data_IF_726975782725
#
_entry.id   IF_726975782725
#
_cell.length_a   1.000
_cell.length_b   1.000
_cell.length_c   1.000
_cell.angle_alpha   90.00
_cell.angle_beta   90.00
_cell.angle_gamma   90.00
#
_symmetry.space_group_name_H-M   'P 1'
#
loop_
_entity.id
_entity.type
_entity.pdbx_description
1 polymer ?
#
# COMPACT_ATOMS: atom_id res chain seq x y z
N UNK A 1 46.14 -9.52 -55.09
CA UNK A 1 44.98 -10.77 -55.06
C UNK A 1 45.48 -11.41 -54.26
N UNK A 2 44.82 -11.63 -53.30
CA UNK A 2 44.25 -12.98 -52.45
C UNK A 2 43.13 -13.26 -51.65
N UNK A 3 42.48 -14.44 -52.17
CA UNK A 3 41.02 -14.27 -52.41
C UNK A 3 40.17 -15.30 -51.33
N UNK A 4 39.25 -14.71 -50.51
CA UNK A 4 38.19 -14.89 -50.02
C UNK A 4 37.98 -16.36 -50.10
N UNK A 5 37.99 -16.95 -48.63
CA UNK A 5 38.06 -18.92 -48.34
C UNK A 5 37.96 -19.24 -47.07
N UNK A 6 37.50 -18.27 -46.40
CA UNK A 6 37.23 -18.47 -44.77
C UNK A 6 35.55 -18.40 -44.55
N UNK A 7 34.80 -18.60 -45.10
CA UNK A 7 33.75 -18.35 -44.82
C UNK A 7 32.33 -19.49 -44.69
N UNK A 8 32.52 -20.55 -45.40
CA UNK A 8 32.17 -21.72 -45.76
C UNK A 8 31.73 -22.91 -44.36
N UNK A 9 32.76 -22.98 -43.99
CA UNK A 9 32.75 -24.16 -42.60
C UNK A 9 31.55 -23.26 -41.69
N UNK A 10 31.87 -22.10 -41.36
CA UNK A 10 31.13 -21.70 -39.87
C UNK A 10 29.61 -21.85 -40.29
N UNK A 11 29.25 -21.48 -41.34
CA UNK A 11 27.85 -21.83 -41.78
C UNK A 11 27.37 -23.13 -41.51
N UNK A 12 28.08 -24.17 -42.11
CA UNK A 12 27.69 -25.42 -41.62
C UNK A 12 27.04 -25.79 -40.00
N UNK A 13 28.30 -25.43 -39.38
CA UNK A 13 28.56 -25.77 -37.89
C UNK A 13 27.39 -25.06 -37.27
N UNK A 14 26.66 -23.79 -37.78
CA UNK A 14 25.60 -23.39 -37.05
C UNK A 14 24.34 -23.90 -37.34
N UNK A 15 23.80 -24.30 -38.87
CA UNK A 15 23.03 -24.94 -39.05
C UNK A 15 22.71 -26.24 -38.37
N UNK A 16 23.90 -27.35 -37.83
CA UNK A 16 23.48 -28.63 -37.34
C UNK A 16 23.25 -28.13 -35.76
N UNK A 17 23.98 -27.06 -35.45
CA UNK A 17 22.98 -26.64 -34.07
C UNK A 17 21.60 -26.09 -33.79
N UNK A 18 21.24 -25.54 -34.71
CA UNK A 18 19.88 -24.70 -34.79
C UNK A 18 19.16 -26.49 -35.44
N UNK A 19 19.41 -27.24 -36.11
CA UNK A 19 18.49 -28.75 -36.37
C UNK A 19 18.68 -29.40 -34.76
N UNK A 20 19.65 -29.52 -34.35
CA UNK A 20 19.77 -30.19 -32.78
C UNK A 20 19.12 -28.76 -31.81
N UNK A 21 18.88 -28.07 -31.94
CA UNK A 21 18.18 -27.04 -31.14
C UNK A 21 16.84 -27.22 -31.11
N UNK A 22 16.24 -27.51 -32.46
CA UNK A 22 15.03 -27.16 -33.05
C UNK A 22 14.33 -28.63 -32.50
N UNK A 23 15.32 -30.03 -32.47
CA UNK A 23 14.94 -31.15 -32.57
C UNK A 23 14.70 -31.40 -31.03
N UNK A 24 15.47 -31.01 -30.16
CA UNK A 24 14.99 -31.28 -28.71
C UNK A 24 13.86 -30.04 -28.10
N UNK A 25 13.80 -29.17 -29.17
CA UNK A 25 12.75 -28.18 -28.24
C UNK A 25 11.47 -28.94 -28.84
N UNK A 26 11.26 -29.53 -29.77
CA UNK A 26 10.03 -30.40 -30.54
C UNK A 26 9.73 -31.62 -29.54
N UNK A 27 10.64 -32.38 -29.73
CA UNK A 27 10.85 -33.67 -28.25
C UNK A 27 9.96 -32.96 -26.74
N UNK A 28 10.71 -32.02 -26.69
CA UNK A 28 10.43 -31.32 -25.28
C UNK A 28 9.27 -30.60 -24.88
N UNK A 29 8.53 -30.13 -26.10
CA UNK A 29 7.42 -29.94 -26.37
C UNK A 29 6.31 -30.76 -26.12
N UNK A 30 6.29 -32.04 -26.86
CA UNK A 30 5.54 -33.17 -26.94
C UNK A 30 5.46 -33.98 -25.87
N UNK A 31 6.69 -33.85 -25.10
CA UNK A 31 6.89 -34.58 -23.95
C UNK A 31 6.05 -33.58 -22.56
N UNK A 32 6.07 -32.42 -22.77
CA UNK A 32 5.23 -31.53 -22.10
C UNK A 32 3.85 -31.76 -21.74
N UNK A 33 3.16 -32.26 -22.50
CA UNK A 33 1.63 -32.65 -23.19
C UNK A 33 1.13 -33.89 -23.14
N UNK A 34 2.45 -34.79 -22.64
CA UNK A 34 1.47 -36.33 -22.25
C UNK A 34 0.99 -36.30 -20.99
N UNK A 35 -0.37 -36.91 -21.41
CA UNK A 35 -1.29 -37.04 -20.06
C UNK A 35 -0.69 -37.78 -18.85
N UNK A 36 -0.15 -37.53 -17.87
CA UNK A 36 0.16 -38.44 -17.16
C UNK A 36 -0.85 -38.97 -16.03
N UNK A 37 -1.22 -39.83 -16.81
CA UNK A 37 -2.82 -40.63 -16.08
C UNK A 37 -2.65 -41.68 -15.15
N UNK A 38 -3.04 -40.45 -13.63
CA UNK A 38 -3.09 -41.39 -12.71
C UNK A 38 -4.94 -41.52 -12.35
N UNK A 39 -5.43 -42.19 -12.55
CA UNK A 39 -6.92 -42.26 -12.17
C UNK A 39 -6.75 -42.97 -10.61
N UNK A 40 -6.71 -41.78 -9.76
CA UNK A 40 -7.63 -42.40 -8.20
C UNK A 40 -9.04 -42.40 -8.18
N UNK A 41 -9.58 -43.52 -8.70
CA UNK A 41 -10.96 -43.96 -8.81
C UNK A 41 -11.61 -44.11 -6.86
N UNK A 42 -12.33 -42.71 -6.38
CA UNK A 42 -12.79 -42.57 -5.63
C UNK A 42 -14.26 -42.72 -6.16
N UNK A 43 -15.16 -43.71 -5.51
CA UNK A 43 -16.40 -43.55 -5.72
C UNK A 43 -17.41 -43.03 -4.41
N UNK A 44 -17.62 -42.29 -5.05
CA UNK A 44 -19.20 -41.00 -4.43
C UNK A 44 -20.67 -41.73 -4.60
N UNK A 45 -20.60 -42.21 -3.72
CA UNK A 45 -22.24 -43.32 -3.77
C UNK A 45 -23.32 -41.83 -3.65
N UNK A 46 -23.95 -41.83 -4.65
CA UNK A 46 -25.34 -41.05 -4.62
C UNK A 46 -26.34 -41.76 -3.52
N UNK A 47 -27.18 -41.09 -3.10
CA UNK A 47 -28.00 -41.42 -1.82
C UNK A 47 -29.17 -39.75 -2.43
N UNK A 48 -30.09 -40.10 -2.44
CA UNK A 48 -31.37 -39.59 -2.62
C UNK A 48 -32.31 -39.96 -1.94
N UNK A 49 -33.31 -39.11 -1.08
CA UNK A 49 -34.63 -38.92 -0.38
C UNK A 49 -34.55 -38.04 0.82
N UNK A 50 -34.92 -37.05 1.12
CA UNK A 50 -36.81 -37.07 0.96
C UNK A 50 -36.65 -35.70 1.53
N UNK A 51 -37.72 -35.31 1.12
CA UNK A 51 -38.81 -33.78 1.15
C UNK A 51 -39.14 -34.29 2.80
N UNK A 52 -38.71 -33.03 3.69
CA UNK A 52 -40.15 -32.85 4.92
C UNK A 52 -39.94 -31.36 5.05
N UNK A 53 -40.90 -30.51 4.77
CA UNK A 53 -41.57 -29.51 5.71
C UNK A 53 -41.89 -29.15 6.83
N UNK A 54 -41.45 -28.88 7.55
CA UNK A 54 -41.91 -28.13 8.69
C UNK A 54 -41.09 -26.70 9.33
N UNK A 55 -41.74 -25.58 9.27
CA UNK A 55 -40.60 -24.24 9.77
C UNK A 55 -40.83 -24.42 11.63
N UNK A 56 -40.30 -23.46 11.97
CA UNK A 56 -40.38 -22.63 12.91
C UNK A 56 -39.15 -22.24 13.28
N UNK A 57 -39.67 -20.31 14.00
CA UNK A 57 -38.96 -19.50 14.34
C UNK A 57 -37.72 -19.52 15.48
N UNK A 58 -37.02 -18.36 15.60
CA UNK A 58 -35.68 -18.63 16.61
C UNK A 58 -35.34 -18.45 17.97
N UNK A 59 -34.39 -19.14 18.28
CA UNK A 59 -33.91 -18.62 19.13
C UNK A 59 -31.95 -18.34 19.74
N UNK A 60 -32.34 -17.18 20.69
CA UNK A 60 -31.23 -16.67 20.77
C UNK A 60 -29.85 -17.31 21.85
N UNK A 61 -28.94 -17.61 21.34
CA UNK A 61 -27.99 -18.04 22.47
C UNK A 61 -26.75 -17.24 23.07
N UNK A 62 -27.13 -17.12 24.21
CA UNK A 62 -26.30 -16.47 25.20
C UNK A 62 -24.72 -16.93 25.65
N UNK A 63 -24.14 -15.64 25.77
CA UNK A 63 -22.56 -15.03 25.98
C UNK A 63 -22.37 -16.12 27.69
N UNK A 64 -21.58 -17.09 27.23
CA UNK A 64 -21.26 -17.72 28.67
C UNK A 64 -19.61 -16.76 29.21
N UNK A 65 -19.82 -15.78 30.14
CA UNK A 65 -18.89 -15.46 31.00
C UNK A 65 -18.25 -16.76 31.27
N UNK A 66 -16.50 -16.19 31.14
CA UNK A 66 -15.35 -16.75 32.33
C UNK A 66 -14.45 -16.30 33.05
N UNK A 67 -14.87 -16.18 34.57
CA UNK A 67 -14.04 -15.40 35.27
C UNK A 67 -13.48 -16.48 36.67
N UNK A 68 -11.80 -15.78 36.22
CA UNK A 68 -11.14 -16.01 37.47
C UNK A 68 -10.64 -17.34 38.07
N UNK A 69 -9.50 -17.60 37.85
CA UNK A 69 -8.78 -17.53 39.13
C UNK A 69 -7.26 -17.43 38.63
N UNK A 70 -6.65 -16.43 39.65
CA UNK A 70 -5.10 -16.38 39.62
C UNK A 70 -4.19 -17.40 40.10
N UNK A 71 -3.47 -17.95 40.47
CA UNK A 71 -2.36 -18.54 41.12
C UNK A 71 -0.56 -18.18 40.67
N UNK A 72 -0.48 -17.27 41.45
CA UNK A 72 1.60 -17.31 41.22
C UNK A 72 2.58 -18.33 41.91
N UNK A 73 3.04 -18.79 41.56
CA UNK A 73 4.51 -19.32 42.04
C UNK A 73 5.34 -20.02 40.92
N UNK A 74 6.97 -18.98 41.53
CA UNK A 74 7.95 -19.49 41.23
C UNK A 74 8.58 -20.89 40.98
N UNK A 75 9.68 -20.67 39.54
CA UNK A 75 11.10 -21.07 40.02
C UNK A 75 11.53 -22.22 40.37
N UNK A 76 11.73 -23.34 39.71
CA UNK A 76 12.76 -23.99 39.60
C UNK A 76 13.28 -25.19 38.88
N UNK A 77 13.77 -26.08 37.79
CA UNK A 77 14.47 -27.15 37.45
C UNK A 77 15.21 -28.17 38.33
N UNK A 78 14.79 -29.60 38.50
CA UNK A 78 15.78 -30.09 37.63
C UNK A 78 15.80 -31.39 36.90
N UNK A 79 16.35 -31.91 36.05
CA UNK A 79 16.75 -33.21 35.17
C UNK A 79 16.33 -34.49 35.97
N UNK A 80 15.75 -35.43 35.25
CA UNK A 80 15.82 -36.43 34.68
C UNK A 80 14.74 -37.32 34.44
N UNK A 81 14.81 -38.32 33.07
CA UNK A 81 14.84 -39.53 32.93
C UNK A 81 13.33 -40.07 31.72
N UNK A 82 13.78 -40.24 30.72
CA UNK A 82 12.83 -40.73 29.26
C UNK A 82 12.78 -42.16 30.42
N UNK A 83 11.29 -42.71 29.78
CA UNK A 83 11.32 -44.02 28.57
C UNK A 83 10.31 -43.96 27.05
N UNK A 84 10.53 -44.66 26.59
CA UNK A 84 10.51 -44.55 25.16
C UNK A 84 8.96 -45.21 25.11
N UNK A 85 8.41 -45.08 24.08
CA UNK A 85 6.98 -45.54 23.31
C UNK A 85 6.15 -45.61 23.88
N UNK A 86 5.40 -44.83 23.25
CA UNK A 86 3.68 -45.38 22.86
C UNK A 86 3.35 -44.58 21.38
N UNK A 87 3.29 -44.95 20.33
CA UNK A 87 2.95 -44.35 18.65
C UNK A 87 1.54 -44.18 18.83
N UNK A 88 1.73 -42.91 19.07
CA UNK A 88 0.11 -41.32 18.69
C UNK A 88 0.14 -41.31 17.24
N UNK A 89 -0.71 -41.09 16.62
CA UNK A 89 -1.21 -40.90 15.27
C UNK A 89 -0.83 -39.33 15.33
N UNK A 90 -0.14 -38.87 15.01
CA UNK A 90 -0.38 -37.23 14.33
C UNK A 90 -1.40 -36.74 13.59
N UNK A 91 -2.64 -36.59 14.43
CA UNK A 91 -3.27 -35.52 13.14
C UNK A 91 -2.37 -34.15 13.29
N UNK A 92 -2.38 -34.58 11.66
CA UNK A 92 -1.78 -32.74 11.68
C UNK A 92 -3.05 -31.74 11.78
N UNK A 93 -3.09 -31.41 12.94
CA UNK A 93 -4.15 -30.22 12.84
C UNK A 93 -3.42 -28.97 12.40
N UNK A 94 -3.87 -28.76 10.85
CA UNK A 94 -3.89 -27.83 9.93
C UNK A 94 -4.10 -26.57 10.56
N UNK A 95 -2.90 -26.31 11.42
CA UNK A 95 -2.67 -24.90 11.77
C UNK A 95 -2.71 -23.72 10.63
N UNK A 96 -3.82 -22.83 10.66
CA UNK A 96 -4.21 -21.74 9.74
C UNK A 96 -2.85 -21.02 9.41
N UNK A 97 -1.89 -21.48 8.76
CA UNK A 97 -0.14 -20.37 8.59
C UNK A 97 -0.61 -18.93 8.36
N UNK A 98 -1.04 -17.98 9.75
CA UNK A 98 -1.10 -16.95 9.74
C UNK A 98 -0.24 -15.93 9.10
N UNK A 99 -0.95 -15.63 7.86
CA UNK A 99 0.85 -15.13 6.90
C UNK A 99 0.27 -13.43 7.47
N UNK A 100 1.57 -12.90 7.95
CA UNK A 100 1.90 -11.96 8.56
C UNK A 100 1.22 -10.62 8.01
N UNK A 101 0.76 -10.31 8.02
CA UNK A 101 0.08 -8.72 8.23
C UNK A 101 0.90 -7.63 7.87
N UNK A 102 1.05 -7.53 5.76
CA UNK A 102 2.03 -6.55 5.14
C UNK A 102 1.66 -4.91 6.33
N UNK A 103 2.74 -4.61 6.60
CA UNK A 103 2.63 -3.47 7.49
C UNK A 103 2.77 -1.94 6.48
N UNK A 104 1.84 -1.04 7.17
CA UNK A 104 1.48 0.08 6.26
C UNK A 104 2.06 1.19 7.10
N UNK A 105 2.98 1.62 5.99
CA UNK A 105 3.76 2.90 6.62
C UNK A 105 3.07 4.19 5.82
N UNK A 106 2.37 5.09 6.65
CA UNK A 106 1.58 6.31 6.11
C UNK A 106 2.53 7.91 6.20
N UNK A 107 2.39 8.07 5.24
CA UNK A 107 3.24 9.36 5.26
C UNK A 107 2.71 10.54 5.13
N UNK A 108 3.18 11.67 6.30
CA UNK A 108 1.99 13.29 6.03
C UNK A 108 3.09 13.94 6.58
N UNK A 109 3.13 14.67 5.47
CA UNK A 109 3.78 16.39 4.95
C UNK A 109 3.03 17.36 5.90
N UNK A 110 3.30 18.03 6.66
CA UNK A 110 2.46 19.03 6.88
C UNK A 110 3.08 20.38 7.09
N UNK A 111 2.24 21.54 7.20
CA UNK A 111 2.81 22.74 6.77
C UNK A 111 1.66 23.69 7.54
N UNK A 112 2.47 25.14 8.19
CA UNK A 112 1.84 26.06 8.82
C UNK A 112 1.23 27.24 7.78
N UNK A 113 1.29 26.99 6.51
CA UNK A 113 0.36 27.32 5.40
C UNK A 113 -1.03 26.82 5.05
N UNK A 114 -1.10 25.36 5.47
CA UNK A 114 -2.25 24.77 5.79
C UNK A 114 -3.32 25.28 7.15
N UNK A 115 -4.56 25.47 6.36
CA UNK A 115 -5.50 26.23 7.61
C UNK A 115 -6.13 24.79 8.38
N UNK A 116 -6.43 25.04 9.83
CA UNK A 116 -6.51 23.89 10.47
C UNK A 116 -5.55 22.85 10.53
N UNK A 117 -4.22 22.95 10.47
CA UNK A 117 -3.41 21.62 10.61
C UNK A 117 -3.88 20.78 11.42
N UNK A 118 -3.97 21.22 13.12
CA UNK A 118 -4.03 20.81 14.04
C UNK A 118 -5.57 19.84 14.13
N UNK A 119 -6.65 20.39 13.59
CA UNK A 119 -7.92 19.44 13.65
C UNK A 119 -7.96 18.24 12.59
N UNK A 120 -6.95 18.99 11.29
CA UNK A 120 -7.02 17.95 10.04
C UNK A 120 -6.29 16.75 10.35
N UNK A 121 -5.19 16.60 11.68
CA UNK A 121 -4.26 16.15 12.09
C UNK A 121 -5.22 15.20 13.04
N UNK A 122 -5.62 15.70 13.80
CA UNK A 122 -6.25 15.09 15.20
C UNK A 122 -7.66 13.92 14.54
N UNK A 123 -7.88 14.86 13.29
CA UNK A 123 -9.16 13.51 12.35
C UNK A 123 -8.33 12.98 11.79
N UNK A 124 -6.98 12.71 11.16
CA UNK A 124 -6.47 11.44 10.34
C UNK A 124 -6.04 10.87 11.68
N UNK A 125 -5.56 11.04 12.68
CA UNK A 125 -5.03 10.16 14.20
C UNK A 125 -6.31 9.67 13.89
N UNK A 126 -7.27 10.24 14.44
CA UNK A 126 -8.94 9.48 14.70
C UNK A 126 -8.89 8.43 14.02
N UNK A 127 -8.78 8.62 12.61
CA UNK A 127 -9.44 7.32 11.41
C UNK A 127 -7.81 6.39 11.46
N UNK A 128 -6.61 6.68 11.30
CA UNK A 128 -5.63 5.72 11.14
C UNK A 128 -5.48 4.94 12.23
N UNK A 129 -5.60 5.41 13.42
CA UNK A 129 -6.03 4.40 15.26
C UNK A 129 -7.33 3.47 14.83
N UNK A 130 -7.65 3.28 14.23
CA UNK A 130 -8.84 2.47 14.02
C UNK A 130 -8.47 1.21 13.25
N UNK A 131 -7.34 1.47 12.27
CA UNK A 131 -6.20 0.91 11.11
C UNK A 131 -5.78 -0.29 11.88
N UNK A 132 -5.88 -2.02 11.51
CA UNK A 132 -5.63 -2.90 12.53
C UNK A 132 -3.44 -2.79 12.48
N UNK A 133 -3.13 -3.13 13.31
CA UNK A 133 -1.65 -3.33 13.50
C UNK A 133 -1.21 -4.39 12.31
N UNK A 134 0.29 -4.36 11.73
CA UNK A 134 1.48 -3.02 11.72
C UNK A 134 1.17 -2.06 11.21
N UNK A 135 1.02 -0.98 11.93
CA UNK A 135 0.83 0.68 11.00
C UNK A 135 2.24 1.28 11.27
N UNK A 136 2.77 1.64 10.81
CA UNK A 136 3.68 2.94 11.34
C UNK A 136 3.38 4.71 10.51
N UNK A 137 3.21 5.80 11.57
CA UNK A 137 2.81 6.73 11.01
C UNK A 137 4.37 7.89 10.65
N UNK A 138 4.56 8.13 9.71
CA UNK A 138 6.19 8.99 9.60
C UNK A 138 5.24 10.57 9.34
N UNK A 139 5.10 11.47 10.04
CA UNK A 139 5.13 12.99 10.21
C UNK A 139 6.13 13.63 10.07
N UNK A 140 6.02 15.07 9.34
CA UNK A 140 6.85 15.70 8.67
C UNK A 140 6.47 16.79 9.02
N UNK A 141 7.04 17.85 10.03
CA UNK A 141 6.81 19.18 10.09
C UNK A 141 7.78 20.11 9.48
N UNK A 142 7.51 21.15 9.21
CA UNK A 142 8.26 22.32 8.81
C UNK A 142 8.84 22.95 9.63
N UNK A 143 9.77 23.68 9.79
CA UNK A 143 10.94 24.35 10.38
C UNK A 143 9.66 24.76 11.69
N UNK A 144 10.07 24.72 12.80
CA UNK A 144 9.02 25.50 13.46
C UNK A 144 9.50 25.50 15.43
N UNK A 145 9.43 27.03 16.42
CA UNK A 145 9.31 26.45 17.25
C UNK A 145 7.98 26.03 18.83
N UNK A 146 7.06 25.57 17.85
CA UNK A 146 5.95 25.36 18.53
C UNK A 146 6.18 23.90 18.70
N UNK A 147 5.77 23.08 19.98
CA UNK A 147 5.91 21.95 20.62
C UNK A 147 4.18 21.32 20.38
N UNK A 148 3.25 22.27 19.83
CA UNK A 148 1.94 21.55 19.70
C UNK A 148 1.68 20.42 19.13
N UNK A 149 1.89 20.19 17.65
CA UNK A 149 2.19 19.01 16.78
C UNK A 149 2.83 17.98 17.49
N UNK A 150 4.12 17.82 18.20
CA UNK A 150 4.51 16.65 18.98
C UNK A 150 3.35 16.35 20.38
N UNK A 151 2.99 17.26 20.79
CA UNK A 151 1.73 16.89 21.93
C UNK A 151 0.86 16.64 21.23
N UNK A 152 0.09 16.72 19.98
CA UNK A 152 -0.60 16.13 19.56
C UNK A 152 -0.36 14.20 19.56
N UNK A 153 0.98 14.02 18.74
CA UNK A 153 1.30 12.74 18.39
C UNK A 153 1.33 11.74 19.42
N UNK A 154 1.79 12.54 20.51
CA UNK A 154 2.37 11.63 21.82
C UNK A 154 0.47 11.57 21.95
N UNK A 155 0.15 11.85 22.26
CA UNK A 155 -2.11 11.21 22.60
C UNK A 155 -2.73 10.55 21.93
N UNK A 156 -2.05 10.19 20.90
CA UNK A 156 -2.42 9.66 19.27
C UNK A 156 -2.67 8.02 19.99
N UNK A 157 -1.20 7.52 20.83
CA UNK A 157 -1.47 6.40 21.12
C UNK A 157 -1.17 5.35 19.71
N UNK A 158 -0.78 5.91 18.35
CA UNK A 158 0.05 5.62 17.22
C UNK A 158 0.78 5.44 17.08
N UNK A 159 1.90 4.01 16.92
CA UNK A 159 2.93 4.32 16.59
C UNK A 159 3.68 5.80 15.39
N UNK A 160 4.49 6.16 15.64
CA UNK A 160 4.92 7.08 14.82
C UNK A 160 6.96 7.68 14.76
N UNK A 161 7.00 8.15 13.87
CA UNK A 161 8.31 8.85 13.41
C UNK A 161 8.21 10.03 13.49
N UNK A 162 8.29 11.60 14.22
CA UNK A 162 8.20 12.47 14.01
C UNK A 162 9.50 13.01 13.17
N UNK A 163 9.39 13.78 11.98
CA UNK A 163 10.60 14.34 11.62
C UNK A 163 10.34 15.53 10.90
N UNK A 164 11.67 16.41 11.34
CA UNK A 164 11.52 18.24 10.73
C UNK A 164 12.35 18.24 10.00
N UNK A 165 11.91 19.15 8.39
CA UNK A 165 12.27 19.53 7.42
C UNK A 165 12.99 20.85 7.99
N UNK A 166 14.25 20.88 7.73
CA UNK A 166 15.41 21.87 8.23
C UNK A 166 15.42 23.25 7.00
N UNK A 167 14.42 23.09 5.36
CA UNK A 167 14.33 24.04 4.62
C UNK A 167 12.58 24.87 4.65
N UNK A 168 13.54 26.05 4.59
CA UNK A 168 12.11 27.30 4.31
C UNK A 168 11.35 27.19 3.94
N UNK A 169 10.50 27.37 2.35
CA UNK A 169 9.94 27.20 1.24
C UNK A 169 9.12 28.28 1.56
N UNK A 170 8.65 29.16 0.35
CA UNK A 170 7.86 30.43 0.10
C UNK A 170 6.32 29.11 -1.03
N UNK A 171 6.82 28.48 -1.59
CA UNK A 171 5.79 27.88 -2.34
C UNK A 171 5.49 26.23 -1.40
N UNK A 172 3.96 26.15 -1.18
CA UNK A 172 3.54 24.93 -0.64
C UNK A 172 3.81 23.72 -1.10
N UNK A 173 3.51 23.74 -2.39
CA UNK A 173 4.11 21.92 -3.04
C UNK A 173 5.46 21.28 -3.15
N UNK A 174 6.40 22.67 -3.06
CA UNK A 174 8.04 22.25 -2.79
C UNK A 174 8.21 21.66 -1.65
N UNK A 175 7.32 22.79 -0.48
CA UNK A 175 7.63 22.37 0.55
C UNK A 175 7.53 20.89 0.83
N UNK A 176 6.39 20.42 1.14
CA UNK A 176 5.35 19.36 0.94
C UNK A 176 6.46 18.09 0.08
N UNK A 177 6.81 18.75 -1.28
CA UNK A 177 7.54 17.48 -1.84
C UNK A 177 8.99 17.05 -1.46
N UNK A 178 9.08 18.27 -0.54
CA UNK A 178 10.69 18.12 0.10
C UNK A 178 10.69 17.22 1.19
N UNK A 179 9.50 17.45 1.94
CA UNK A 179 9.14 16.22 3.37
C UNK A 179 8.91 15.24 3.07
N UNK A 180 7.88 14.80 1.62
CA UNK A 180 8.22 13.67 1.20
C UNK A 180 9.42 12.92 0.92
N UNK A 181 10.47 13.43 0.56
CA UNK A 181 11.42 13.42 0.01
C UNK A 181 12.35 12.65 1.43
N UNK A 182 12.31 13.74 2.43
CA UNK A 182 12.65 13.46 3.57
C UNK A 182 12.22 11.79 4.31
N UNK A 183 11.00 11.87 4.15
CA UNK A 183 10.46 10.45 4.59
C UNK A 183 10.59 9.25 3.84
N UNK A 184 10.75 9.51 2.43
CA UNK A 184 11.66 8.32 1.88
C UNK A 184 13.21 7.71 2.04
N UNK A 185 13.63 9.15 2.21
CA UNK A 185 15.49 8.93 2.74
C UNK A 185 14.91 8.28 4.07
N UNK A 186 14.57 8.83 4.76
CA UNK A 186 14.11 8.05 6.25
C UNK A 186 13.96 6.62 5.82
N UNK A 187 12.84 6.02 5.27
CA UNK A 187 12.39 4.73 4.94
C UNK A 187 13.46 4.06 4.28
N UNK A 188 14.16 4.64 3.36
CA UNK A 188 15.46 4.11 2.75
C UNK A 188 16.85 3.82 3.60
N UNK A 189 16.94 4.57 4.47
CA UNK A 189 18.18 4.49 5.43
C UNK A 189 18.09 3.71 6.22
N UNK A 190 16.52 3.54 7.16
CA UNK A 190 16.05 2.38 8.00
C UNK A 190 15.69 0.91 7.32
N UNK A 191 15.27 0.87 6.23
CA UNK A 191 15.24 -0.15 5.30
C UNK A 191 13.56 -0.58 6.11
N UNK A 192 13.19 0.50 6.09
CA UNK A 192 11.48 0.14 7.10
C UNK A 192 11.31 -0.70 5.60
N UNK A 193 10.34 -1.77 6.20
CA UNK A 193 9.73 -2.68 5.54
C UNK A 193 7.91 -2.80 5.69
N UNK A 194 7.38 -1.96 4.39
CA UNK A 194 6.16 -1.93 4.64
C UNK A 194 5.26 -1.29 2.74
N UNK A 195 3.95 -1.10 3.25
CA UNK A 195 3.35 -0.70 1.83
C UNK A 195 3.27 0.69 2.70
N UNK A 196 4.02 1.60 1.29
CA UNK A 196 4.01 3.22 1.97
C UNK A 196 2.78 4.05 1.01
N UNK A 197 2.32 4.66 1.85
CA UNK A 197 1.17 5.67 1.26
C UNK A 197 1.03 6.93 1.64
N UNK A 198 1.03 8.24 0.80
CA UNK A 198 0.92 9.30 0.80
C UNK A 198 -0.41 10.02 1.29
N UNK A 199 -0.53 10.00 2.83
CA UNK A 199 -1.66 10.78 3.27
C UNK A 199 -1.46 11.76 3.10
N UNK A 200 -2.51 12.84 2.52
CA UNK A 200 -2.90 14.72 2.79
C UNK A 200 -3.90 14.29 4.05
N UNK A 201 -3.31 15.85 4.46
CA UNK A 201 -4.02 16.03 5.97
C UNK A 201 -5.48 16.51 5.72
N UNK A 202 -5.76 16.89 4.51
CA UNK A 202 -7.33 16.77 4.53
C UNK A 202 -7.87 15.71 4.00
N UNK A 203 -7.37 14.58 3.81
CA UNK A 203 -7.87 13.67 2.97
C UNK A 203 -8.66 12.62 4.20
N UNK A 204 -9.85 12.26 3.50
CA UNK A 204 -11.05 11.34 3.88
C UNK A 204 -10.78 9.80 3.86
N UNK A 205 -10.39 9.02 4.81
CA UNK A 205 -10.35 7.39 4.16
C UNK A 205 -11.44 6.70 4.49
N UNK A 206 -11.74 5.65 3.59
CA UNK A 206 -12.38 4.43 4.09
C UNK A 206 -11.38 3.78 5.04
N UNK A 207 -12.05 3.22 6.23
CA UNK A 207 -11.80 2.22 6.82
C UNK A 207 -11.20 0.65 5.96
N UNK A 208 -11.72 0.50 4.94
CA UNK A 208 -11.36 -1.06 3.77
C UNK A 208 -10.87 -0.29 3.13
N UNK A 209 -9.96 0.80 2.38
CA UNK A 209 -8.94 1.65 2.67
C UNK A 209 -7.89 0.89 2.62
N UNK A 210 -7.40 1.03 4.30
CA UNK A 210 -6.03 0.26 4.25
C UNK A 210 -6.36 -1.65 4.43
N UNK A 211 -6.87 -2.29 4.36
CA UNK A 211 -6.92 -3.61 4.10
C UNK A 211 -6.51 -3.47 2.84
N UNK A 212 -7.15 -2.92 1.95
CA UNK A 212 -6.90 -3.53 0.32
C UNK A 212 -5.14 -2.81 -0.16
N UNK A 213 -4.48 -1.83 0.52
CA UNK A 213 -3.38 -1.34 0.64
C UNK A 213 -2.13 -2.58 1.08
N UNK A 214 -2.75 -3.75 1.76
CA UNK A 214 -1.79 -4.64 2.48
C UNK A 214 -1.70 -6.12 1.38
N UNK A 215 -2.42 -5.84 0.26
CA UNK A 215 -2.28 -6.71 -0.58
C UNK A 215 -1.82 -6.44 -2.05
N UNK A 216 -0.82 -4.92 -2.26
CA UNK A 216 -0.09 -4.58 -2.76
C UNK A 216 0.92 -5.32 -2.97
N UNK A 217 1.56 -5.69 -4.29
CA UNK A 217 2.78 -6.42 -4.53
C UNK A 217 4.25 -5.42 -4.66
N UNK A 218 3.91 -4.34 -5.61
CA UNK A 218 4.45 -3.39 -5.93
C UNK A 218 4.09 -2.27 -5.91
N UNK A 219 3.13 -2.03 -6.93
CA UNK A 219 2.02 -0.71 -6.86
C UNK A 219 0.88 -0.89 -6.71
N UNK A 220 0.10 -0.26 -6.38
CA UNK A 220 -1.78 -0.01 -6.08
C UNK A 220 -1.82 1.24 -6.36
N UNK A 221 -2.87 0.96 -7.17
CA UNK A 221 -3.40 2.90 -7.27
C UNK A 221 -4.89 2.57 -7.41
N UNK A 222 -5.87 3.66 -7.11
CA UNK A 222 -7.36 3.88 -6.89
C UNK A 222 -8.25 4.71 -7.34
N UNK A 223 -9.58 5.13 -7.68
CA UNK A 223 -10.14 6.24 -7.94
C UNK A 223 -10.13 7.22 -6.40
N UNK A 224 -10.34 7.94 -7.02
CA UNK A 224 -10.52 9.44 -5.75
C UNK A 224 -11.32 9.99 -5.92
N UNK A 225 -12.40 10.55 -5.34
CA UNK A 225 -13.08 11.73 -5.83
C UNK A 225 -12.05 13.22 -4.98
N UNK A 226 -12.30 13.96 -5.41
CA UNK A 226 -11.80 15.45 -5.33
C UNK A 226 -13.06 16.19 -5.25
N UNK A 227 -12.87 16.86 -3.65
CA UNK A 227 -14.27 18.17 -3.61
C UNK A 227 -13.35 18.89 -3.68
N UNK A 228 -13.73 20.35 -3.80
CA UNK A 228 -13.59 21.64 -3.42
C UNK A 228 -14.99 22.57 -2.66
N UNK A 229 -14.68 22.52 -1.81
CA UNK A 229 -15.59 23.80 -1.04
C UNK A 229 -16.53 24.39 -1.35
N UNK A 230 -15.80 25.15 -2.73
CA UNK A 230 -16.79 26.31 -3.17
C UNK A 230 -17.65 25.61 -4.64
N UNK A 231 -17.80 24.03 -4.56
CA UNK A 231 -18.19 23.19 -5.89
C UNK A 231 -19.00 22.83 -5.90
N UNK A 232 -20.29 22.34 -6.01
CA UNK A 232 -21.12 21.22 -5.90
C UNK A 232 -20.81 20.27 -6.74
N UNK A 233 -19.60 20.27 -6.94
CA UNK A 233 -19.07 19.15 -8.24
C UNK A 233 -18.19 18.34 -7.81
N UNK A 234 -18.56 16.68 -7.51
CA UNK A 234 -17.26 16.16 -7.10
C UNK A 234 -16.37 15.58 -9.11
N UNK A 235 -14.97 15.44 -8.52
CA UNK A 235 -14.50 15.14 -9.78
C UNK A 235 -14.05 13.81 -9.80
N UNK A 236 -14.04 12.83 -10.21
CA UNK A 236 -13.28 11.37 -9.74
C UNK A 236 -12.39 11.21 -10.62
N UNK A 237 -11.08 11.27 -10.34
CA UNK A 237 -9.85 11.02 -10.47
C UNK A 237 -9.37 9.90 -10.64
N UNK A 238 -8.37 8.88 -11.59
CA UNK A 238 -7.92 7.39 -10.92
C UNK A 238 -8.37 6.51 -12.29
N UNK A 239 -7.68 5.80 -12.21
CA UNK A 239 -7.48 4.43 -12.97
C UNK A 239 -8.71 3.69 -13.18
N UNK A 240 -8.62 3.17 -14.32
CA UNK A 240 -9.65 2.32 -15.36
C UNK A 240 -9.44 1.17 -15.14
N UNK A 241 -10.04 0.08 -14.46
CA UNK A 241 -9.58 -1.34 -14.60
C UNK A 241 -10.56 -2.28 -15.47
N UNK A 242 -9.61 -2.98 -15.89
CA UNK A 242 -10.13 -4.49 -16.17
C UNK A 242 -9.61 -5.77 -14.93
N UNK A 243 -10.63 -5.97 -13.96
CA UNK A 243 -9.90 -6.56 -12.84
C UNK A 243 -9.57 -5.87 -11.59
N UNK A 244 -7.92 -6.41 -11.77
CA UNK A 244 -6.54 -5.42 -10.99
C UNK A 244 -5.91 -5.06 -12.15
N UNK A 245 -6.48 -5.17 -13.36
CA UNK A 245 -5.13 -4.33 -14.42
C UNK A 245 -5.84 -2.95 -14.64
N UNK A 246 -4.59 -2.26 -14.74
CA UNK A 246 -5.09 -0.63 -14.83
C UNK A 246 -4.84 -0.80 -16.71
N UNK A 247 -6.52 0.13 -17.11
CA UNK A 247 -6.20 -0.07 -18.88
C UNK A 247 -6.11 1.25 -19.41
N UNK A 248 -6.53 1.63 -18.59
CA UNK A 248 -6.71 3.40 -18.75
C UNK A 248 -6.95 4.65 -17.12
N UNK A 249 -6.96 5.92 -17.45
CA UNK A 249 -6.75 6.74 -16.76
C UNK A 249 -8.74 8.02 -16.70
N UNK A 250 -9.04 8.23 -15.61
CA UNK A 250 -9.58 9.71 -15.61
C UNK A 250 -9.03 10.88 -14.81
N UNK A 251 -8.65 11.78 -16.03
CA UNK A 251 -7.80 12.93 -15.51
C UNK A 251 -8.42 14.11 -15.45
N UNK A 252 -8.42 14.84 -14.59
CA UNK A 252 -8.55 16.09 -14.47
C UNK A 252 -7.68 17.28 -15.72
N UNK A 253 -8.27 17.76 -16.95
CA UNK A 253 -7.51 18.51 -17.77
C UNK A 253 -6.57 17.83 -18.62
N UNK A 254 -7.07 16.66 -19.32
CA UNK A 254 -5.89 16.04 -20.46
C UNK A 254 -6.79 16.64 -21.60
N UNK A 255 -5.89 17.87 -21.90
CA UNK A 255 -5.95 18.35 -23.38
C UNK A 255 -5.81 17.32 -24.26
N UNK A 256 -6.13 17.09 -25.17
CA UNK A 256 -5.44 15.79 -26.08
C UNK A 256 -4.79 16.63 -26.96
N UNK A 257 -4.01 17.83 -26.81
CA UNK A 257 -3.17 18.45 -27.89
C UNK A 257 -1.65 17.55 -27.31
N UNK A 258 -1.20 17.73 -25.95
CA UNK A 258 -0.18 17.35 -25.16
C UNK A 258 0.01 15.97 -25.43
N UNK A 259 1.02 15.03 -26.78
CA UNK A 259 0.63 13.52 -27.13
C UNK A 259 2.00 13.32 -25.96
N UNK A 260 2.46 13.64 -25.01
CA UNK A 260 3.91 13.42 -24.78
C UNK A 260 3.92 13.34 -23.17
N UNK A 261 2.44 14.02 -22.40
CA UNK A 261 3.01 13.81 -20.95
C UNK A 261 1.87 12.68 -20.02
N UNK A 262 2.86 11.62 -19.36
CA UNK A 262 2.57 11.12 -18.93
C UNK A 262 1.07 11.30 -17.72
N UNK A 263 0.66 10.79 -17.42
CA UNK A 263 -0.45 11.02 -16.77
C UNK A 263 0.20 11.84 -15.12
N UNK A 264 -0.65 13.00 -14.63
CA UNK A 264 0.35 13.55 -13.41
C UNK A 264 -0.38 12.61 -12.56
N UNK A 265 0.02 11.57 -12.18
CA UNK A 265 -1.05 10.94 -10.93
C UNK A 265 -0.51 11.54 -9.27
N UNK A 266 -1.78 11.92 -8.99
CA UNK A 266 -1.55 12.56 -7.39
C UNK A 266 -0.90 11.61 -6.63
N UNK A 267 -0.12 12.55 -5.67
CA UNK A 267 0.82 11.48 -4.72
C UNK A 267 -0.27 10.79 -4.05
N UNK A 268 -1.29 10.96 -3.26
CA UNK A 268 -2.30 10.17 -3.29
C UNK A 268 -3.07 9.18 -3.54
N UNK A 269 -2.64 8.74 -4.94
CA UNK A 269 -3.29 8.22 -5.85
C UNK A 269 -2.80 6.79 -5.93
N UNK A 270 -1.76 6.52 -5.50
CA UNK A 270 -1.08 5.05 -5.23
C UNK A 270 -0.26 5.11 -3.86
N UNK A 271 0.09 3.79 -3.73
CA UNK A 271 0.84 3.39 -2.97
C UNK A 271 1.76 2.36 -3.37
N UNK A 272 3.27 2.05 -2.64
CA UNK A 272 3.90 1.29 -3.07
C UNK A 272 4.98 0.53 -2.10
N UNK A 273 5.37 -0.73 -2.54
CA UNK A 273 6.38 -1.34 -1.66
C UNK A 273 7.58 -1.00 -1.18
N UNK A 274 7.79 -0.83 -0.06
CA UNK A 274 8.97 0.10 0.20
C UNK A 274 10.43 -0.54 -0.69
N UNK A 275 10.20 -1.77 -0.48
CA UNK A 275 11.17 -2.40 -0.79
C UNK A 275 12.12 -2.47 -2.28
N UNK A 276 11.31 -1.36 -3.07
CA UNK A 276 11.85 -0.17 -4.30
C UNK A 276 12.33 0.53 -4.12
N UNK A 277 12.47 0.91 -2.60
CA UNK A 277 13.83 1.90 -1.94
C UNK A 277 15.09 1.28 -1.99
N UNK A 278 15.11 0.26 -1.21
CA UNK A 278 16.32 -0.24 -0.68
C UNK A 278 16.67 -1.41 -0.95
N UNK A 279 16.16 -2.04 -2.26
CA UNK A 279 16.57 -3.62 -2.41
C UNK A 279 15.76 -3.33 -4.04
N UNK A 280 16.56 -2.43 -4.83
CA UNK A 280 15.90 -2.23 -6.36
C UNK A 280 16.86 -3.93 -7.23
N UNK A 281 17.23 -4.44 -7.05
CA UNK A 281 17.50 -5.45 -7.60
C UNK A 281 16.58 -6.90 -7.76
N UNK A 282 15.90 -6.35 -6.92
CA UNK A 282 14.30 -7.49 -6.29
C UNK A 282 13.60 -7.32 -7.26
N UNK A 283 13.26 -5.78 -7.78
CA UNK A 283 12.49 -5.40 -8.76
C UNK A 283 13.61 -5.46 -10.39
N UNK A 284 14.33 -5.51 -10.50
CA UNK A 284 15.04 -5.99 -11.68
C UNK A 284 15.65 -4.46 -12.09
N UNK A 285 15.88 -3.52 -10.96
CA UNK A 285 16.24 -2.44 -11.68
C UNK A 285 17.80 -1.70 -11.31
N UNK A 286 18.57 -1.80 -12.56
CA UNK A 286 20.36 -1.56 -12.56
C UNK A 286 19.95 -0.38 -11.24
N UNK A 287 20.76 -0.39 -10.24
CA UNK A 287 21.47 0.79 -9.53
C UNK A 287 22.44 2.27 -10.47
N UNK A 288 21.71 2.15 -11.72
CA UNK A 288 22.23 3.07 -12.51
C UNK A 288 21.33 4.54 -12.28
N UNK A 289 20.46 4.21 -11.77
CA UNK A 289 19.32 5.84 -11.10
C UNK A 289 20.02 5.96 -9.66
N UNK A 290 21.17 6.33 -10.08
CA UNK A 290 21.72 6.83 -9.16
C UNK A 290 22.34 8.24 -8.59
N UNK A 291 21.81 9.34 -9.16
CA UNK A 291 21.88 10.56 -8.95
C UNK A 291 21.19 11.45 -8.68
N UNK A 292 19.91 11.55 -7.99
CA UNK A 292 18.70 12.37 -7.88
C UNK A 292 18.49 12.55 -6.71
N UNK A 293 19.43 11.63 -5.36
CA UNK A 293 18.47 12.06 -4.51
C UNK A 293 17.45 13.35 -3.84
N UNK A 294 17.34 14.19 -4.72
CA UNK A 294 16.75 15.13 -4.39
C UNK A 294 15.11 15.32 -4.83
N UNK A 295 15.06 14.49 -5.47
CA UNK A 295 13.70 14.07 -5.83
C UNK A 295 13.13 12.76 -6.32
N UNK A 296 13.12 12.04 -4.89
CA UNK A 296 12.68 10.41 -4.87
C UNK A 296 11.27 10.21 -5.39
N UNK A 297 10.17 11.53 -4.62
CA UNK A 297 8.93 10.89 -4.97
C UNK A 297 8.83 11.54 -6.78
N UNK A 298 10.06 12.11 -7.63
CA UNK A 298 9.53 12.17 -8.70
C UNK A 298 10.10 10.92 -9.40
N UNK A 299 10.93 10.52 -9.10
CA UNK A 299 11.48 8.91 -9.41
C UNK A 299 9.86 7.35 -8.96
N UNK A 300 9.63 8.22 -7.83
CA UNK A 300 8.06 7.31 -7.71
C UNK A 300 7.07 7.13 -8.87
N UNK A 301 6.76 8.17 -8.82
CA UNK A 301 5.63 8.88 -9.82
C UNK A 301 6.19 8.06 -11.50
N UNK A 302 7.33 8.61 -11.96
CA UNK A 302 8.00 8.08 -12.98
C UNK A 302 7.81 6.34 -13.10
N UNK A 303 8.20 5.49 -12.05
CA UNK A 303 8.37 4.21 -11.85
C UNK A 303 7.13 4.11 -12.07
N UNK A 304 5.84 4.59 -11.43
CA UNK A 304 4.60 3.64 -11.55
C UNK A 304 3.90 3.88 -13.09
N UNK A 305 4.49 5.00 -13.95
CA UNK A 305 4.15 5.20 -15.34
C UNK A 305 5.02 4.77 -16.03
N UNK A 306 6.02 3.74 -16.03
CA UNK A 306 7.11 3.28 -16.64
C UNK A 306 6.50 2.48 -16.84
N UNK A 307 6.26 1.01 -15.41
CA UNK A 307 5.67 -0.34 -15.86
C UNK A 307 4.36 -0.33 -14.83
N UNK A 308 3.44 -0.56 -16.42
CA UNK A 308 1.95 -0.47 -15.75
C UNK A 308 1.59 -1.94 -15.46
N UNK A 309 3.12 -2.95 -16.24
CA UNK A 309 2.57 -4.49 -15.60
C UNK A 309 2.38 -4.66 -14.42
N UNK A 310 3.74 -3.85 -13.18
CA UNK A 310 3.74 -3.72 -12.06
C UNK A 310 2.09 -3.44 -10.97
N UNK A 311 1.81 -2.60 -11.86
CA UNK A 311 0.83 -1.29 -10.77
C UNK A 311 -0.59 -2.17 -11.37
N UNK A 312 -1.01 -2.45 -9.96
CA UNK A 312 -2.68 -2.85 -9.90
C UNK A 312 -3.47 -1.95 -9.46
N UNK A 313 -4.39 -1.86 -9.94
CA UNK A 313 -5.87 -1.23 -9.60
C UNK A 313 -6.59 -1.97 -8.27
N UNK A 314 -6.82 -0.88 -8.03
CA UNK A 314 -7.44 -1.21 -6.17
C UNK A 314 -9.04 -0.52 -6.25
N UNK A 315 -9.87 -1.23 -5.27
CA UNK A 315 -10.03 -2.65 -4.91
C UNK A 315 -10.11 -3.24 -6.20
N UNK A 316 -9.34 -4.75 -6.31
CA UNK A 316 -9.50 -6.03 -7.31
C UNK A 316 -10.78 -6.30 -8.20
N UNK A 317 -12.02 -5.46 -7.65
CA UNK A 317 -12.98 -5.99 -8.56
C UNK A 317 -13.39 -4.45 -9.41
N UNK A 318 -11.97 -4.19 -10.40
CA UNK A 318 -12.13 -3.09 -11.35
C UNK A 318 -12.32 -1.71 -10.63
N UNK A 319 -11.43 -1.36 -9.67
CA UNK A 319 -11.18 -0.40 -9.05
C UNK A 319 -12.68 0.92 -9.20
N UNK A 320 -13.94 -0.22 -8.60
CA UNK A 320 -15.03 0.11 -9.16
C UNK A 320 -15.93 1.06 -7.48
N UNK A 321 -15.00 0.97 -6.43
CA UNK A 321 -15.06 1.96 -5.10
C UNK A 321 -14.10 3.34 -5.47
N UNK A 322 -14.93 3.94 -4.68
CA UNK A 322 -14.16 5.38 -4.32
C UNK A 322 -14.26 4.45 -2.67
N UNK A 323 -12.59 5.21 -2.00
CA UNK A 323 -12.67 4.68 -0.98
C UNK A 323 -11.71 5.92 -0.05
N UNK A 324 -11.24 7.00 -1.09
CA UNK A 324 -10.34 7.75 -0.56
C UNK A 324 -11.05 9.05 -1.40
N UNK A 325 -11.53 9.92 -0.46
CA UNK A 325 -11.96 11.61 -0.62
C UNK A 325 -10.96 13.03 -0.40
N UNK A 326 -10.52 13.20 -1.61
CA UNK A 326 -9.57 14.84 -1.41
C UNK A 326 -10.64 16.10 -1.24
N UNK A 327 -10.12 16.64 0.27
CA UNK A 327 -10.63 17.63 0.13
C UNK A 327 -9.95 18.86 -0.16
N UNK A 328 -10.34 19.60 -1.25
CA UNK A 328 -9.24 20.67 -1.48
C UNK A 328 -10.01 22.31 -0.63
N UNK A 329 -9.41 22.75 0.48
CA UNK A 329 -9.31 23.53 1.36
C UNK A 329 -8.86 24.88 0.43
N UNK A 330 -9.16 25.22 -0.17
CA UNK A 330 -8.98 26.80 -1.06
C UNK A 330 -9.21 28.11 0.04
N UNK A 331 -8.39 28.05 0.67
CA UNK A 331 -8.64 29.82 1.44
C UNK A 331 -9.51 30.25 0.79
N UNK A 332 -10.35 31.13 1.48
CA UNK A 332 -11.23 32.15 0.94
C UNK A 332 -10.84 33.37 0.72
N UNK A 333 -10.86 33.59 -0.50
CA UNK A 333 -10.41 34.90 -0.70
C UNK A 333 -11.32 35.96 0.27
N UNK A 334 -9.79 36.30 1.27
CA UNK A 334 -10.15 37.73 2.42
C UNK A 334 -11.85 37.94 1.97
N UNK A 335 -12.78 37.01 3.12
CA UNK A 335 -13.78 37.40 3.49
C UNK A 335 -13.54 37.87 4.85
N UNK A 336 -13.71 39.74 5.36
CA UNK A 336 -13.52 39.27 6.61
C UNK A 336 -14.10 38.91 7.03
N UNK A 337 -14.08 38.04 8.08
CA UNK A 337 -14.38 37.27 9.15
C UNK A 337 -13.59 38.51 10.62
N UNK A 338 -14.56 39.86 10.92
CA UNK A 338 -14.46 40.29 12.34
C UNK A 338 -14.22 39.39 13.13
N UNK A 339 -13.11 39.16 13.58
CA UNK A 339 -12.95 38.87 15.22
C UNK A 339 -13.79 39.45 15.97
N UNK A 340 -14.99 39.24 16.27
CA UNK A 340 -15.29 39.85 17.69
C UNK A 340 -14.47 39.39 18.60
N UNK A 341 -13.17 40.29 19.17
CA UNK A 341 -12.78 40.43 20.25
C UNK A 341 -13.31 40.89 21.37
N UNK A 342 -14.76 40.06 22.13
CA UNK A 342 -15.19 40.83 23.10
C UNK A 342 -13.90 41.13 24.27
N UNK A 343 -13.77 42.23 24.32
CA UNK A 343 -12.35 42.88 25.22
C UNK A 343 -13.61 42.81 26.67
N UNK A 344 -13.02 42.30 27.52
CA UNK A 344 -13.58 42.26 29.01
C UNK A 344 -13.30 43.26 29.64
N UNK A 345 -14.46 45.04 29.62
CA UNK A 345 -14.62 45.79 30.33
C UNK A 345 -14.66 45.61 31.70
N UNK A 346 -13.00 45.73 32.26
CA UNK A 346 -13.10 45.48 33.91
C UNK A 346 -12.55 46.60 34.05
N UNK A 347 -13.46 48.13 34.33
CA UNK A 347 -12.72 49.12 35.30
C UNK A 347 -12.66 48.82 36.31
N UNK A 348 -11.11 49.54 37.15
CA UNK A 348 -11.51 49.44 38.64
C UNK A 348 -12.86 50.95 39.10
N UNK A 349 -13.59 50.33 40.06
CA UNK A 349 -13.73 51.19 41.18
C UNK A 349 -14.26 50.60 42.23
#
# INVERSE_FOLDING_TARGET
MGSLERSKKGIHLWKKAMIHFSLCFVMGFFTGFAPTGKSSFVLTQSASASNGTTGFAPQAIEMSHYQTTNVNRSLMSPSSRIPKHKTESHVEEDQPSLKPRKHIIIVTPTSNKIPFQAVLLRRLANTIKLVPQPLLWIVVEPPTESTELSGILRKTGIMYRHLVSKENFTDLEAELNHQRNLALKHIEHHKLSGIVHFAGLSNVYDLEFFHQLRDIEVFGTWPVAALAANRKKVIIEGPVCDSSQVIGWHLKNFNSESVSATPPIHISNFAFNSSILWDPERWGRTSSVQDTSQNSINIVKQVVLEDESKLSGIPPEGCSRIMLWRFNFQPPVTSRYQILTSTPNGSPR
#
